data_IF_653614230950
#
_entry.id   IF_653614230950
#
_cell.length_a   1.000
_cell.length_b   1.000
_cell.length_c   1.000
_cell.angle_alpha   90.00
_cell.angle_beta   90.00
_cell.angle_gamma   90.00
#
_symmetry.space_group_name_H-M   'P 1'
#
loop_
_entity.id
_entity.type
_entity.pdbx_description
1 polymer ?
#
# COMPACT_ATOMS: atom_id res chain seq x y z
N UNK A 1 -9.89 7.53 13.92
CA UNK A 1 -9.64 7.34 12.69
C UNK A 1 -8.31 6.81 11.88
N UNK A 2 -7.22 8.07 11.55
CA UNK A 2 -6.04 7.73 11.17
C UNK A 2 -5.31 7.03 12.43
N UNK A 3 -5.47 7.39 13.74
CA UNK A 3 -4.37 6.59 15.00
C UNK A 3 -4.95 5.74 15.00
N UNK A 4 -6.13 5.11 14.61
CA UNK A 4 -6.76 3.84 14.95
C UNK A 4 -6.33 2.66 13.95
N UNK A 5 -5.71 3.06 12.57
CA UNK A 5 -5.34 2.48 11.63
C UNK A 5 -4.05 2.54 11.59
N UNK A 6 -3.51 3.14 12.54
CA UNK A 6 -2.22 3.27 12.65
C UNK A 6 -1.32 2.40 13.94
N UNK A 7 -2.86 2.17 15.07
CA UNK A 7 -2.74 1.54 15.97
C UNK A 7 -2.78 -0.31 15.24
N UNK A 8 -3.85 -0.53 14.41
CA UNK A 8 -4.00 -1.76 13.51
C UNK A 8 -2.75 -1.89 12.76
N UNK A 9 -2.31 -0.98 11.77
CA UNK A 9 -0.93 -1.48 11.27
C UNK A 9 0.24 -1.71 12.38
N UNK A 10 0.23 -1.50 13.32
CA UNK A 10 1.47 -1.55 14.60
C UNK A 10 1.12 -3.27 15.24
N UNK A 11 0.02 -3.18 15.51
CA UNK A 11 -0.10 -4.33 16.13
C UNK A 11 -0.50 -5.52 14.78
N UNK A 12 -0.60 -5.30 13.45
CA UNK A 12 -0.30 -6.28 12.58
C UNK A 12 1.09 -6.49 12.21
N UNK A 13 1.79 -5.44 12.39
CA UNK A 13 3.25 -5.86 12.29
C UNK A 13 4.05 -6.52 12.78
N UNK A 14 3.30 -5.89 14.85
CA UNK A 14 3.97 -7.08 15.34
C UNK A 14 3.61 -8.40 15.78
N UNK A 15 2.49 -8.94 14.63
CA UNK A 15 1.44 -9.87 14.80
C UNK A 15 1.32 -10.38 16.81
N UNK A 16 0.62 -9.16 17.31
CA UNK A 16 -0.11 -9.36 18.63
C UNK A 16 -1.51 -9.68 18.79
N UNK A 17 -1.71 -10.46 18.22
CA UNK A 17 -3.15 -11.51 17.88
C UNK A 17 -4.37 -10.68 19.24
N UNK A 18 -3.72 -10.33 20.82
CA UNK A 18 -4.59 -9.94 21.28
C UNK A 18 -5.01 -8.42 20.97
N UNK A 19 -3.93 -7.57 20.79
CA UNK A 19 -4.23 -6.31 20.65
C UNK A 19 -5.12 -6.12 19.56
N UNK A 20 -4.97 -7.06 18.09
CA UNK A 20 -5.42 -7.24 17.02
C UNK A 20 -7.14 -7.40 17.51
N UNK A 21 -6.99 -8.82 18.60
CA UNK A 21 -8.63 -9.02 18.67
C UNK A 21 -9.58 -7.78 18.91
N UNK A 22 -8.93 -7.16 20.56
CA UNK A 22 -9.23 -6.21 20.71
C UNK A 22 -9.21 -4.46 20.33
N UNK A 23 -9.05 -4.56 18.72
CA UNK A 23 -9.50 -3.21 18.20
C UNK A 23 -10.16 -3.69 16.87
N UNK A 24 -10.13 -4.99 16.78
CA UNK A 24 -11.52 -5.55 15.81
C UNK A 24 -12.61 -5.41 16.53
N UNK A 25 -13.03 -5.67 18.16
CA UNK A 25 -14.15 -5.32 18.54
C UNK A 25 -14.64 -3.86 18.57
N UNK A 26 -13.60 -3.14 18.63
CA UNK A 26 -13.74 -1.78 18.57
C UNK A 26 -15.28 -1.26 17.41
N UNK A 27 -15.96 -0.08 17.86
CA UNK A 27 -17.19 0.07 17.21
C UNK A 27 -16.39 0.54 15.74
N UNK A 28 -15.44 1.35 15.75
CA UNK A 28 -14.65 1.84 14.52
C UNK A 28 -14.18 0.42 13.38
N UNK A 29 -14.17 -0.41 13.97
CA UNK A 29 -14.21 -1.57 12.83
C UNK A 29 -15.23 -1.65 12.11
N UNK A 30 -16.08 -1.47 12.87
CA UNK A 30 -17.69 -1.41 11.63
C UNK A 30 -17.58 -0.93 10.33
N UNK A 31 -16.77 0.41 10.29
CA UNK A 31 -16.18 1.08 9.10
C UNK A 31 -15.26 0.51 8.27
N UNK A 32 -14.56 -0.41 8.45
CA UNK A 32 -13.35 -1.51 8.21
C UNK A 32 -13.95 -1.87 6.86
N UNK A 33 -13.86 -1.96 5.81
CA UNK A 33 -13.56 -2.77 4.33
C UNK A 33 -13.70 -4.32 5.11
N UNK A 34 -14.28 -5.40 4.55
CA UNK A 34 -14.68 -6.19 4.37
C UNK A 34 -13.22 -7.40 4.62
N UNK A 35 -12.07 -6.91 3.80
CA UNK A 35 -10.88 -8.07 3.31
C UNK A 35 -9.99 -7.21 4.38
N UNK A 36 -10.00 -6.02 5.07
CA UNK A 36 -8.89 -5.88 5.91
C UNK A 36 -9.31 -6.48 7.17
N UNK A 37 -10.61 -6.69 7.84
CA UNK A 37 -11.22 -7.39 8.38
C UNK A 37 -11.02 -9.61 8.62
N UNK A 38 -11.14 -9.09 7.13
CA UNK A 38 -10.70 -11.07 7.20
C UNK A 38 -9.35 -11.04 7.18
N UNK A 39 -8.49 -10.41 6.51
CA UNK A 39 -7.20 -10.34 6.71
C UNK A 39 -6.35 -9.84 8.16
N UNK A 40 -7.05 -9.54 8.96
CA UNK A 40 -7.17 -8.92 10.65
C UNK A 40 -7.17 -10.48 11.36
N UNK A 41 -8.28 -10.97 10.83
CA UNK A 41 -8.86 -11.95 11.59
C UNK A 41 -7.68 -12.92 11.10
N UNK A 42 -7.74 -13.36 9.80
CA UNK A 42 -6.55 -14.39 9.40
C UNK A 42 -5.18 -14.34 9.86
N UNK A 43 -4.72 -13.12 10.05
CA UNK A 43 -3.43 -12.48 10.93
C UNK A 43 -3.76 -13.36 12.83
N UNK A 44 -4.55 -12.48 13.13
CA UNK A 44 -5.10 -12.89 14.33
C UNK A 44 -4.69 -14.67 14.82
N UNK A 45 -5.47 -15.52 14.22
CA UNK A 45 -5.55 -16.62 14.19
C UNK A 45 -4.21 -17.90 13.60
N UNK A 46 -3.75 -16.98 12.65
CA UNK A 46 -2.16 -17.95 12.27
C UNK A 46 -1.23 -17.16 13.28
N UNK A 47 -0.85 -18.76 14.33
CA UNK A 47 0.30 -18.83 15.12
C UNK A 47 1.43 -19.51 14.30
N UNK A 48 1.58 -19.88 13.15
CA UNK A 48 2.99 -20.48 12.62
C UNK A 48 3.16 -19.74 11.65
N UNK A 49 4.62 -20.53 10.63
CA UNK A 49 5.41 -20.00 9.97
C UNK A 49 4.63 -19.58 8.49
N UNK A 50 3.34 -19.43 8.47
CA UNK A 50 3.28 -18.48 7.29
C UNK A 50 2.94 -16.79 7.40
N UNK A 51 4.20 -16.48 6.63
CA UNK A 51 4.32 -14.97 7.03
C UNK A 51 3.25 -14.68 5.79
N UNK A 52 1.73 -14.30 6.48
CA UNK A 52 0.90 -13.35 6.10
C UNK A 52 0.99 -11.80 5.50
N UNK A 53 0.88 -10.95 4.86
CA UNK A 53 1.42 -9.59 4.70
C UNK A 53 0.05 -8.66 5.14
N UNK A 54 -0.17 -7.47 5.38
CA UNK A 54 -1.18 -7.14 6.09
C UNK A 54 -1.52 -6.40 4.93
N UNK A 55 -1.57 -6.54 3.34
CA UNK A 55 -1.60 -5.72 2.11
C UNK A 55 -2.61 -4.89 2.30
N UNK A 56 -3.94 -5.40 2.93
CA UNK A 56 -5.13 -4.61 2.39
C UNK A 56 -4.98 -3.54 4.00
N UNK A 57 -4.73 -4.16 4.82
CA UNK A 57 -4.67 -2.99 5.97
C UNK A 57 -3.96 -1.59 5.65
N UNK A 58 -2.57 -2.41 5.03
CA UNK A 58 -1.52 -0.95 4.99
C UNK A 58 -1.96 0.08 4.12
N UNK A 59 -2.88 -0.68 2.88
CA UNK A 59 -2.92 0.22 2.23
C UNK A 59 -4.46 0.83 2.31
N UNK A 60 -5.17 0.60 3.03
CA UNK A 60 -6.18 1.44 3.69
C UNK A 60 -5.57 2.71 4.46
N UNK A 61 -4.47 2.44 5.23
CA UNK A 61 -3.89 3.33 6.02
C UNK A 61 -3.52 4.49 4.91
N UNK A 62 -2.28 4.28 3.91
CA UNK A 62 -1.71 5.18 3.04
C UNK A 62 -2.79 5.52 2.13
N UNK A 63 -4.04 4.96 1.57
CA UNK A 63 -5.01 5.78 1.35
C UNK A 63 -5.86 6.91 1.97
N UNK A 64 -5.93 6.55 3.33
CA UNK A 64 -6.61 7.21 4.47
C UNK A 64 -5.86 8.49 4.88
N UNK A 65 -4.50 8.17 5.41
CA UNK A 65 -3.55 9.28 5.21
C UNK A 65 -3.01 10.08 3.84
N UNK A 66 -3.03 10.18 2.77
CA UNK A 66 -3.07 10.66 1.93
C UNK A 66 -4.45 11.68 1.66
N UNK A 67 -5.69 10.93 1.83
CA UNK A 67 -6.73 11.78 2.09
C UNK A 67 -6.83 12.97 3.04
N UNK A 68 -6.05 12.80 3.77
CA UNK A 68 -6.75 13.18 5.39
C UNK A 68 -4.99 14.26 4.93
N UNK A 69 -4.44 14.55 3.94
CA UNK A 69 -2.98 15.37 4.27
C UNK A 69 -1.94 14.72 4.99
N UNK A 70 -2.05 13.87 6.05
CA UNK A 70 -1.03 13.56 6.89
C UNK A 70 0.25 12.54 6.46
N UNK A 71 -0.30 12.14 5.30
CA UNK A 71 1.01 11.32 4.41
C UNK A 71 1.20 11.87 2.80
N UNK A 72 2.38 13.43 2.79
CA UNK A 72 2.72 13.53 2.22
C UNK A 72 3.76 12.73 1.36
N UNK A 73 3.28 12.30 0.05
CA UNK A 73 4.21 11.28 -0.98
C UNK A 73 5.38 11.92 -1.06
N UNK A 74 6.37 10.63 -0.62
CA UNK A 74 7.93 11.76 -1.15
C UNK A 74 8.01 11.60 -2.22
N UNK A 75 7.31 10.80 -3.24
CA UNK A 75 7.52 11.09 -4.67
C UNK A 75 6.72 12.31 -5.61
N UNK A 76 6.06 12.63 -4.72
CA UNK A 76 5.42 13.98 -4.83
C UNK A 76 5.68 15.40 -4.72
N UNK A 77 7.23 15.23 -3.63
CA UNK A 77 7.91 15.82 -3.49
C UNK A 77 9.07 16.21 -4.93
N UNK A 78 9.24 15.43 -5.92
CA UNK A 78 9.60 15.52 -7.05
C UNK A 78 8.67 16.87 -8.19
N UNK A 79 8.79 17.65 -8.14
CA UNK A 79 8.91 18.56 -8.88
C UNK A 79 8.57 20.01 -7.94
N UNK A 80 9.43 20.52 -7.71
CA UNK A 80 9.26 22.56 -8.32
C UNK A 80 9.02 22.33 -9.59
N UNK A 81 7.69 22.68 -10.13
CA UNK A 81 7.63 23.53 -11.15
C UNK A 81 8.16 24.94 -11.06
N UNK A 82 9.46 24.89 -11.76
CA UNK A 82 9.88 26.05 -11.93
C UNK A 82 9.12 26.73 -12.81
N UNK A 83 8.09 27.77 -12.27
CA UNK A 83 7.44 28.06 -13.57
C UNK A 83 8.27 29.25 -13.96
N UNK A 84 9.33 28.77 -14.83
CA UNK A 84 10.13 28.80 -15.81
C UNK A 84 9.56 29.21 -17.50
N UNK A 85 9.01 30.15 -17.14
CA UNK A 85 8.55 30.96 -18.91
C UNK A 85 9.51 30.72 -19.82
N UNK A 86 9.28 29.59 -20.78
CA UNK A 86 10.43 29.52 -21.86
C UNK A 86 9.89 28.24 -23.01
N UNK A 87 9.50 28.88 -24.07
CA UNK A 87 8.55 27.85 -25.08
C UNK A 87 9.53 27.09 -25.35
N UNK A 88 8.86 25.57 -25.94
CA UNK A 88 9.12 24.43 -26.54
C UNK A 88 10.26 24.61 -27.57
N UNK A 89 11.02 23.46 -28.01
CA UNK A 89 10.77 22.18 -29.34
C UNK A 89 10.14 21.03 -28.89
N UNK A 90 9.19 20.52 -29.41
CA UNK A 90 8.47 19.09 -30.03
C UNK A 90 10.41 18.39 -30.09
N UNK A 91 10.52 17.51 -29.02
CA UNK A 91 10.99 15.84 -29.74
C UNK A 91 10.71 15.03 -28.26
N UNK A 92 9.72 14.60 -28.58
CA UNK A 92 9.56 13.24 -27.32
C UNK A 92 8.53 12.58 -27.92
N UNK A 93 8.54 11.64 -29.29
CA UNK A 93 7.94 10.60 -29.20
C UNK A 93 9.03 9.13 -30.04
N UNK A 94 8.40 7.98 -28.64
CA UNK A 94 8.35 6.67 -29.15
C UNK A 94 10.38 6.19 -28.81
N UNK A 95 10.77 6.55 -27.78
CA UNK A 95 11.19 5.13 -27.42
C UNK A 95 10.48 4.48 -26.85
N UNK A 96 9.76 3.56 -27.50
CA UNK A 96 9.05 2.12 -26.64
C UNK A 96 10.16 1.55 -26.95
N UNK A 97 10.45 0.73 -25.64
CA UNK A 97 11.36 0.03 -25.18
C UNK A 97 10.88 -1.46 -26.02
N UNK A 98 11.50 -1.82 -27.34
CA UNK A 98 11.15 -2.84 -27.90
C UNK A 98 11.95 -4.24 -26.69
N UNK A 99 11.55 -4.71 -25.93
CA UNK A 99 12.12 -5.87 -25.55
C UNK A 99 11.92 -6.99 -26.17
N UNK A 100 13.25 -7.44 -26.82
CA UNK A 100 13.31 -8.34 -27.81
C UNK A 100 13.61 -9.54 -26.76
N UNK A 101 12.70 -10.43 -26.35
CA UNK A 101 12.47 -11.85 -25.76
C UNK A 101 13.14 -12.56 -26.67
N UNK A 102 14.64 -13.37 -26.57
CA UNK A 102 14.97 -14.37 -27.28
C UNK A 102 14.07 -16.05 -27.18
N UNK A 103 13.36 -16.06 -28.08
CA UNK A 103 12.61 -17.82 -28.07
C UNK A 103 13.83 -18.60 -28.20
N UNK A 104 13.54 -19.31 -27.19
CA UNK A 104 14.11 -20.99 -26.70
C UNK A 104 14.07 -21.70 -27.72
N UNK A 105 14.24 -22.14 -28.89
CA UNK A 105 14.07 -23.00 -29.73
C UNK A 105 14.11 -24.22 -29.02
N UNK A 106 13.57 -24.94 -28.25
CA UNK A 106 13.14 -26.72 -28.27
C UNK A 106 13.60 -27.64 -29.53
N UNK A 107 14.41 -28.24 -29.57
CA UNK A 107 14.50 -29.96 -29.80
C UNK A 107 15.89 -30.53 -29.51
N UNK A 108 16.24 -31.38 -29.36
CA UNK A 108 14.62 -32.96 -29.53
C UNK A 108 15.31 -33.57 -28.16
#
# INVERSE_FOLDING_TARGET
MLAYLESLCSALKARDSRTISELLQHPLATALPASVLEEAQRIAIQHGDELVAPIHALRLYHQTAHLLGACTDPASRRRPVVAAIAPLPMEQRTRQIELELPFRAAVA
#
